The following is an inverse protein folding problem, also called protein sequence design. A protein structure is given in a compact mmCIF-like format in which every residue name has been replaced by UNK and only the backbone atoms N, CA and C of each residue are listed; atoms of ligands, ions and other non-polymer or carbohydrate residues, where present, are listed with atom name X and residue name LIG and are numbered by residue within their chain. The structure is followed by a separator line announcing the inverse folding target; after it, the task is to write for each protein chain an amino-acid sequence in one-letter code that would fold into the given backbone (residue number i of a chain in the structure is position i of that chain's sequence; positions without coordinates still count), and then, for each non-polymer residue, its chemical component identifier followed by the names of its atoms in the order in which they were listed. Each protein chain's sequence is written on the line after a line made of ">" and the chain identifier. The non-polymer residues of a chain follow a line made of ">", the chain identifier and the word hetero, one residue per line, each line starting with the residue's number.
data_IF_218845196142
#
_entry.id   IF_218845196142
#
_cell.length_a   1.000
_cell.length_b   1.000
_cell.length_c   1.000
_cell.angle_alpha   90.00
_cell.angle_beta   90.00
_cell.angle_gamma   90.00
#
_symmetry.space_group_name_H-M   'P 1'
#
loop_
_entity.id
_entity.type
_entity.pdbx_description
1 polymer ?
#
# COMPACT_ATOMS: atom_id res chain seq x y z
N UNK A 1 7.39 -0.49 -15.74
CA UNK A 1 8.09 -0.12 -14.58
C UNK A 1 9.29 1.00 -14.77
N UNK A 2 8.55 2.03 -12.91
CA UNK A 2 8.40 3.32 -13.16
C UNK A 2 9.10 3.24 -11.54
N UNK A 3 10.15 3.83 -10.94
CA UNK A 3 10.22 4.59 -9.45
C UNK A 3 9.60 5.45 -8.93
N UNK A 4 8.56 5.05 -7.88
CA UNK A 4 8.62 5.94 -6.92
C UNK A 4 8.97 6.14 -5.74
N UNK A 5 9.27 7.37 -5.45
CA UNK A 5 10.29 8.05 -4.41
C UNK A 5 8.83 9.09 -3.32
N UNK A 6 8.77 8.28 -1.95
CA UNK A 6 7.79 8.42 -1.22
C UNK A 6 8.54 9.43 0.18
N UNK A 7 8.37 10.35 1.03
CA UNK A 7 8.42 10.54 2.63
C UNK A 7 7.36 10.05 3.17
N UNK A 8 8.16 9.81 4.59
CA UNK A 8 7.11 9.19 5.54
C UNK A 8 6.14 10.10 5.49
N UNK A 9 4.82 8.60 5.48
CA UNK A 9 3.79 9.38 5.62
C UNK A 9 2.89 9.69 4.56
N UNK A 10 3.59 9.51 3.32
CA UNK A 10 3.06 9.31 2.14
C UNK A 10 1.95 7.98 1.65
N UNK A 11 0.74 8.60 1.30
CA UNK A 11 0.16 7.11 0.46
C UNK A 11 0.59 7.32 -1.19
N UNK A 12 0.94 6.09 -0.66
CA UNK A 12 1.48 5.03 -1.89
C UNK A 12 0.33 4.81 -2.65
N UNK A 13 -0.80 4.26 -2.39
CA UNK A 13 -1.88 3.82 -2.67
C UNK A 13 -3.23 3.78 -1.80
N UNK A 14 -4.26 4.07 -1.85
CA UNK A 14 -5.61 4.58 -1.23
C UNK A 14 -6.72 3.40 -1.72
N UNK A 15 -7.08 2.86 -0.32
CA UNK A 15 -8.48 2.31 -0.77
C UNK A 15 -9.33 2.82 -1.17
N UNK A 16 -9.99 1.82 -2.65
CA UNK A 16 -11.02 2.62 -3.13
C UNK A 16 -10.34 2.90 -4.47
N UNK A 17 -8.86 3.17 -4.83
CA UNK A 17 -7.85 3.31 -6.02
C UNK A 17 -8.67 2.10 -6.89
N UNK A 18 -8.05 1.87 -8.28
CA UNK A 18 -7.86 1.26 -9.09
C UNK A 18 -7.00 0.25 -8.75
N UNK A 19 -7.18 -1.06 -8.78
CA UNK A 19 -6.41 -2.14 -8.89
C UNK A 19 -5.65 -2.55 -9.94
N UNK A 20 -4.93 -1.67 -10.13
CA UNK A 20 -3.86 -1.83 -11.51
C UNK A 20 -2.62 -1.73 -11.75
N UNK A 21 -2.02 -1.78 -9.96
CA UNK A 21 -0.48 -1.28 -9.80
C UNK A 21 0.10 -2.86 -9.10
N UNK A 22 0.97 -3.26 -9.26
CA UNK A 22 1.98 -3.91 -8.36
C UNK A 22 2.97 -3.31 -7.80
N UNK A 23 3.11 -3.12 -6.65
CA UNK A 23 4.39 -2.54 -6.39
C UNK A 23 5.36 -3.41 -5.40
N UNK A 24 6.69 -2.87 -5.47
CA UNK A 24 7.39 -4.09 -4.71
C UNK A 24 8.66 -2.48 -4.08
N UNK A 25 8.58 -3.20 -2.94
CA UNK A 25 9.30 -2.30 -1.73
C UNK A 25 11.10 -2.39 -1.82
N UNK A 26 11.59 -1.15 -2.64
CA UNK A 26 13.29 -1.18 -2.73
C UNK A 26 13.87 -1.00 -1.62
N UNK A 27 13.90 0.30 -1.27
CA UNK A 27 13.91 0.13 0.24
C UNK A 27 13.03 1.21 0.70
N UNK A 28 13.14 1.39 2.26
CA UNK A 28 12.41 1.45 3.37
C UNK A 28 11.18 0.34 4.14
N UNK A 29 10.38 0.97 4.37
CA UNK A 29 9.27 0.16 4.85
C UNK A 29 7.73 0.78 4.66
N UNK A 30 6.79 -0.28 4.39
CA UNK A 30 5.35 0.15 3.80
C UNK A 30 4.49 -0.30 4.37
N UNK A 31 3.33 0.34 5.39
CA UNK A 31 2.55 -0.26 6.18
C UNK A 31 1.27 -0.14 5.52
N UNK A 32 0.51 -1.62 5.85
CA UNK A 32 -0.69 -2.04 4.69
C UNK A 32 -1.72 -1.64 5.71
N UNK A 33 -2.71 -0.50 5.53
CA UNK A 33 -4.17 -0.86 6.88
C UNK A 33 -5.11 -0.23 6.44
N UNK A 34 -6.44 -0.82 6.79
CA UNK A 34 -7.74 -0.67 6.73
C UNK A 34 -8.50 0.40 7.52
N UNK A 35 -9.32 1.32 7.17
CA UNK A 35 -10.54 1.99 7.75
C UNK A 35 -11.46 1.23 8.35
N UNK A 36 -11.82 1.65 9.41
CA UNK A 36 -12.79 0.52 10.21
C UNK A 36 -13.73 2.02 10.99
N UNK A 37 -15.09 1.52 10.64
CA UNK A 37 -16.31 3.11 10.40
C UNK A 37 -16.21 3.26 12.27
N UNK A 38 -15.76 2.60 12.95
CA UNK A 38 -16.35 2.48 14.55
C UNK A 38 -14.74 2.55 14.82
N UNK A 39 -13.82 2.42 14.23
CA UNK A 39 -12.49 2.63 15.06
C UNK A 39 -11.51 4.03 15.14
N UNK A 40 -10.99 4.26 16.30
CA UNK A 40 -10.65 5.79 16.48
C UNK A 40 -9.22 5.69 15.57
N UNK A 41 -8.97 4.66 15.34
CA UNK A 41 -7.57 4.70 14.32
C UNK A 41 -7.47 4.07 13.67
N UNK A 42 -6.91 3.65 12.31
CA UNK A 42 -6.67 2.64 11.46
C UNK A 42 -5.91 1.67 11.84
N UNK A 43 -6.49 0.18 11.34
CA UNK A 43 -5.75 -0.80 11.87
C UNK A 43 -5.00 -1.60 10.59
N UNK A 44 -3.61 -1.58 11.44
CA UNK A 44 -2.44 -1.97 10.58
C UNK A 44 -2.88 -3.65 10.10
N UNK A 45 -2.61 -4.26 9.47
CA UNK A 45 -2.25 -5.68 8.40
C UNK A 45 -1.59 -6.22 8.13
N UNK A 46 -0.70 -5.13 7.66
CA UNK A 46 0.78 -5.58 7.50
C UNK A 46 2.01 -4.76 7.35
N UNK A 47 2.78 -4.99 7.39
CA UNK A 47 4.59 -4.58 6.94
C UNK A 47 5.16 -5.08 5.85
N UNK A 48 5.35 -4.02 4.73
CA UNK A 48 6.16 -4.70 3.62
C UNK A 48 7.46 -3.89 3.42
N UNK A 49 8.62 -4.35 3.79
CA UNK A 49 9.95 -4.16 3.71
C UNK A 49 10.54 -4.60 2.55
N UNK A 50 11.52 -4.56 2.04
CA UNK A 50 12.71 -4.25 1.08
C UNK A 50 12.32 -5.64 -0.07
N UNK A 51 12.72 -5.57 -0.78
CA UNK A 51 11.78 -7.42 -1.85
C UNK A 51 10.52 -7.35 -1.61
N UNK A 52 9.80 -6.98 -0.32
CA UNK A 52 8.37 -7.29 -0.39
C UNK A 52 7.32 -7.09 -1.45
N UNK A 53 6.53 -7.21 -1.89
CA UNK A 53 5.18 -6.62 -2.72
C UNK A 53 3.80 -6.55 -2.16
N UNK A 54 3.28 -5.38 -2.83
CA UNK A 54 1.68 -5.32 -2.30
C UNK A 54 0.99 -4.98 -3.87
N UNK A 55 -0.05 -5.63 -3.90
CA UNK A 55 -1.00 -5.36 -4.53
C UNK A 55 -0.92 -6.19 -5.93
N UNK A 56 -0.77 -7.37 -5.51
CA UNK A 56 -0.69 -8.65 -6.55
C UNK A 56 -1.76 -8.96 -7.29
N UNK A 57 -3.39 -8.59 -6.76
CA UNK A 57 -4.56 -8.86 -7.16
C UNK A 57 -4.69 -7.81 -8.39
N UNK A 58 -3.90 -6.77 -8.48
CA UNK A 58 -3.67 -6.43 -10.19
C UNK A 58 -3.51 -7.53 -11.12
N UNK A 59 -2.43 -8.07 -11.02
CA UNK A 59 -2.01 -9.32 -11.93
C UNK A 59 -3.11 -9.74 -12.20
N UNK A 60 -4.08 -10.10 -11.67
CA UNK A 60 -5.54 -11.15 -11.93
C UNK A 60 -6.29 -10.64 -12.51
N UNK A 61 -6.05 -9.51 -12.94
CA UNK A 61 -7.38 -8.88 -13.48
C UNK A 61 -8.58 -8.43 -12.46
N UNK A 62 -8.11 -7.99 -10.87
CA UNK A 62 -9.37 -7.72 -10.06
C UNK A 62 -9.80 -6.49 -10.38
N UNK A 63 -11.28 -6.69 -10.81
CA UNK A 63 -12.00 -5.71 -11.40
C UNK A 63 -12.55 -4.80 -10.05
N UNK A 64 -12.04 -5.14 -8.80
CA UNK A 64 -12.26 -4.46 -7.66
C UNK A 64 -11.17 -3.34 -7.20
N UNK A 65 -12.22 -2.27 -7.07
CA UNK A 65 -11.07 -1.12 -5.75
C UNK A 65 -9.76 -2.08 -4.99
N UNK A 66 -8.91 -1.51 -4.52
CA UNK A 66 -7.79 -1.42 -3.63
C UNK A 66 -8.73 -1.45 -2.01
N UNK A 67 -8.48 -2.45 -1.82
CA UNK A 67 -9.28 -2.71 -0.20
C UNK A 67 -8.33 -1.89 1.43
N UNK A 68 -6.89 -1.79 0.76
CA UNK A 68 -6.16 -1.73 1.90
C UNK A 68 -5.50 0.03 1.15
N UNK A 69 -5.33 0.78 2.28
CA UNK A 69 -4.37 1.90 1.83
C UNK A 69 -2.94 1.84 2.06
N UNK A 70 -1.92 1.68 1.67
CA UNK A 70 -0.73 1.70 1.57
C UNK A 70 0.19 3.10 2.18
N UNK A 71 0.69 3.34 3.24
CA UNK A 71 1.59 4.49 3.98
C UNK A 71 3.03 4.11 3.72
N UNK A 72 3.88 5.43 3.53
CA UNK A 72 5.34 4.89 3.70
C UNK A 72 5.94 5.25 5.35
N UNK A 73 6.15 4.36 5.39
CA UNK A 73 6.42 4.32 7.16
C UNK A 73 7.62 5.04 7.22
N UNK A 74 8.71 4.65 6.84
CA UNK A 74 10.47 5.18 6.90
C UNK A 74 10.44 6.34 5.54
N UNK A 75 10.96 7.45 5.67
CA UNK A 75 11.52 8.41 4.68
C UNK A 75 12.62 7.58 3.55
N UNK A 76 12.23 7.40 2.53
CA UNK A 76 13.42 6.62 1.70
C UNK A 76 13.85 8.24 0.55
#
# INVERSE_FOLDING_TARGET
>A
MGELWCARGDVVAAAGDPDDRLFVVHEGLVGLRIERPRAAHPHWVSLVGPSGSFGETALLGGPDPLTVTAVALTAA
#
